data_IF_780866750748
#
_entry.id   IF_780866750748
#
_cell.length_a   1.000
_cell.length_b   1.000
_cell.length_c   1.000
_cell.angle_alpha   90.00
_cell.angle_beta   90.00
_cell.angle_gamma   90.00
#
_symmetry.space_group_name_H-M   'P 1'
#
loop_
_entity.id
_entity.type
_entity.pdbx_description
1 polymer ?
#
# COMPACT_ATOMS: atom_id res chain seq x y z
N UNK A 1 3.87 -6.60 -1.58
CA UNK A 1 2.35 -7.04 -0.52
C UNK A 1 1.71 -7.37 -1.47
N UNK A 2 0.84 -8.00 -1.47
CA UNK A 2 -0.31 -8.57 -3.01
C UNK A 2 -1.85 -8.11 -1.83
N UNK A 3 -2.91 -7.52 -2.50
CA UNK A 3 -4.07 -6.77 -2.18
C UNK A 3 -4.72 -7.00 -3.28
N UNK A 4 -6.19 -6.49 -3.37
CA UNK A 4 -7.41 -6.74 -4.25
C UNK A 4 -8.02 -5.39 -3.94
N UNK A 5 -8.18 -5.07 -5.17
CA UNK A 5 -9.39 -3.81 -5.30
C UNK A 5 -10.55 -4.43 -6.11
N UNK A 6 -11.93 -4.56 -5.59
CA UNK A 6 -13.59 -5.16 -5.95
C UNK A 6 -13.82 -4.32 -6.30
N UNK A 7 -14.64 -4.38 -7.28
CA UNK A 7 -15.92 -3.51 -6.77
C UNK A 7 -17.07 -4.39 -6.57
N UNK A 8 -17.65 -3.69 -5.25
CA UNK A 8 -18.89 -4.56 -4.57
C UNK A 8 -20.42 -3.74 -4.76
N UNK A 9 -20.38 -3.24 -5.48
CA UNK A 9 -21.59 -2.43 -5.98
C UNK A 9 -22.63 -3.00 -7.55
N UNK A 10 -23.35 -2.56 -7.92
CA UNK A 10 -23.95 -2.65 -8.92
C UNK A 10 -23.81 -2.14 -10.48
N UNK A 11 -23.30 -1.31 -10.29
CA UNK A 11 -22.99 -0.59 -11.60
C UNK A 11 -21.36 -0.19 -11.54
N UNK A 12 -20.89 0.02 -12.84
CA UNK A 12 -19.65 0.24 -13.48
C UNK A 12 -18.99 1.46 -11.93
N UNK A 13 -17.56 0.75 -11.36
CA UNK A 13 -16.77 1.92 -10.99
C UNK A 13 -16.13 3.66 -11.65
N UNK A 14 -16.42 3.37 -13.06
CA UNK A 14 -15.72 4.29 -13.84
C UNK A 14 -14.07 3.97 -13.47
N UNK A 15 -12.96 4.97 -13.87
CA UNK A 15 -11.79 4.98 -13.67
C UNK A 15 -11.62 5.35 -12.22
N UNK A 16 -10.51 5.03 -11.81
CA UNK A 16 -9.80 5.12 -10.63
C UNK A 16 -8.64 5.37 -10.04
N UNK A 17 -7.66 5.93 -9.31
CA UNK A 17 -6.69 5.55 -8.74
C UNK A 17 -6.86 5.22 -7.25
N UNK A 18 -5.71 4.67 -6.78
CA UNK A 18 -5.58 4.50 -5.32
C UNK A 18 -4.17 5.03 -4.88
N UNK A 19 -3.78 4.98 -3.59
CA UNK A 19 -3.14 5.64 -2.82
C UNK A 19 -2.36 4.25 -1.95
N UNK A 20 -1.03 4.05 -1.57
CA UNK A 20 -1.00 3.25 -0.72
C UNK A 20 0.24 3.57 0.52
N UNK A 21 -0.19 3.89 1.39
CA UNK A 21 0.85 4.12 2.53
C UNK A 21 2.29 2.81 2.76
N UNK A 22 3.17 3.01 2.84
CA UNK A 22 4.27 1.56 2.76
C UNK A 22 4.79 2.33 3.90
N UNK A 23 5.02 0.80 4.90
CA UNK A 23 5.72 0.99 5.98
C UNK A 23 7.11 0.96 6.27
N UNK A 24 8.02 1.66 5.26
CA UNK A 24 8.88 2.11 5.17
C UNK A 24 9.88 3.11 6.25
N UNK A 25 11.00 3.19 6.32
CA UNK A 25 11.79 3.41 7.69
C UNK A 25 11.53 5.08 7.69
N UNK A 26 11.08 5.95 6.68
CA UNK A 26 10.72 7.20 6.71
C UNK A 26 9.43 7.31 6.22
N UNK A 27 8.56 6.27 6.14
CA UNK A 27 7.36 6.52 5.47
C UNK A 27 7.61 6.90 3.90
N UNK A 28 6.56 6.08 3.40
CA UNK A 28 6.68 6.42 1.84
C UNK A 28 4.95 6.46 1.02
N UNK A 29 4.12 7.41 0.85
CA UNK A 29 2.90 7.25 -0.28
C UNK A 29 2.98 6.84 -1.85
N UNK A 30 2.51 5.91 -1.82
CA UNK A 30 2.64 5.73 -3.25
C UNK A 30 1.38 5.76 -3.72
N UNK A 31 1.22 6.21 -5.41
CA UNK A 31 0.15 6.71 -5.97
C UNK A 31 0.51 5.89 -7.36
N UNK A 32 -1.37 5.32 -7.58
CA UNK A 32 -0.97 4.40 -8.47
C UNK A 32 -1.38 5.06 -9.92
N UNK A 33 -1.28 4.27 -11.26
CA UNK A 33 -1.50 5.39 -12.17
C UNK A 33 -2.79 5.18 -12.27
N UNK A 34 -3.81 5.48 -13.00
CA UNK A 34 -5.47 5.39 -13.63
C UNK A 34 -5.48 3.83 -13.74
N UNK A 35 -6.49 3.58 -13.25
CA UNK A 35 -7.20 1.95 -13.28
C UNK A 35 -8.31 2.30 -14.02
N UNK A 36 -8.35 0.90 -14.83
CA UNK A 36 -9.45 0.93 -15.57
C UNK A 36 -10.68 0.39 -14.65
N UNK A 37 -12.11 0.90 -15.27
CA UNK A 37 -13.42 0.97 -14.91
C UNK A 37 -13.96 -0.88 -14.14
N UNK A 38 -13.91 -1.37 -12.99
CA UNK A 38 -14.44 -2.02 -12.73
C UNK A 38 -15.86 -2.58 -13.13
N UNK A 39 -16.94 -3.73 -13.67
CA UNK A 39 -18.02 -3.77 -13.27
C UNK A 39 -18.16 -4.14 -12.14
N UNK A 40 -19.61 -4.89 -12.19
CA UNK A 40 -20.25 -5.36 -10.82
C UNK A 40 -19.70 -6.72 -10.70
N UNK A 41 -18.92 -6.63 -9.39
CA UNK A 41 -18.34 -7.88 -9.20
C UNK A 41 -16.87 -8.20 -9.65
N UNK A 42 -16.53 -7.48 -10.58
CA UNK A 42 -14.91 -7.95 -10.96
C UNK A 42 -14.04 -6.94 -10.15
N UNK A 43 -12.94 -8.04 -9.89
CA UNK A 43 -11.71 -7.68 -9.08
C UNK A 43 -10.58 -7.80 -9.58
N UNK A 44 -9.39 -6.98 -9.16
CA UNK A 44 -8.13 -6.73 -9.63
C UNK A 44 -7.05 -7.41 -8.77
N UNK A 45 -5.65 -7.78 -9.03
CA UNK A 45 -4.86 -8.02 -7.93
C UNK A 45 -4.21 -7.30 -8.06
N UNK A 46 -3.28 -6.47 -7.03
CA UNK A 46 -2.66 -5.41 -7.32
C UNK A 46 -1.17 -6.07 -6.39
N UNK A 47 -0.13 -6.20 -7.02
CA UNK A 47 1.24 -6.26 -6.01
C UNK A 47 2.21 -4.92 -6.09
N UNK A 48 2.47 -4.91 -4.91
CA UNK A 48 3.43 -3.52 -4.38
C UNK A 48 4.76 -4.09 -3.61
N UNK A 49 5.57 -4.05 -4.19
CA UNK A 49 7.25 -3.92 -4.08
C UNK A 49 7.95 -2.91 -3.36
N UNK A 50 8.28 -2.86 -2.25
CA UNK A 50 9.04 -2.27 -1.34
C UNK A 50 10.02 -2.29 -0.84
N UNK A 51 11.20 -1.82 -0.22
CA UNK A 51 12.35 -1.94 0.31
C UNK A 51 12.23 -1.10 1.68
N UNK A 52 13.10 -1.25 2.19
CA UNK A 52 13.77 -0.60 3.48
C UNK A 52 11.93 -0.54 4.56
N UNK A 53 11.59 -1.61 4.54
CA UNK A 53 10.67 -1.68 5.72
C UNK A 53 11.41 -1.39 6.95
N UNK A 54 10.21 -0.25 8.14
CA UNK A 54 10.90 -0.20 9.22
C UNK A 54 11.39 -0.97 9.67
N UNK A 55 12.30 -0.53 11.00
CA UNK A 55 12.83 -2.12 11.73
C UNK A 55 12.26 -2.77 12.68
N UNK A 56 10.84 -1.89 13.10
CA UNK A 56 9.86 -2.15 14.01
C UNK A 56 8.68 -2.84 13.39
N UNK A 57 8.59 -3.47 12.32
CA UNK A 57 7.93 -3.58 11.35
C UNK A 57 6.78 -2.08 10.62
N UNK A 58 5.51 -2.06 10.57
CA UNK A 58 4.54 -1.52 10.28
C UNK A 58 3.60 -1.61 9.14
N UNK A 59 2.28 -0.32 9.37
CA UNK A 59 1.32 -0.83 8.98
C UNK A 59 1.58 -0.29 7.61
N UNK A 60 1.21 -1.54 6.35
CA UNK A 60 0.28 -1.19 5.15
C UNK A 60 -1.04 -0.76 5.19
N UNK A 61 -1.23 0.12 4.79
CA UNK A 61 -2.51 0.57 3.79
C UNK A 61 -2.98 1.43 2.73
N UNK A 62 -3.87 0.73 2.17
CA UNK A 62 -4.38 1.32 0.99
C UNK A 62 -5.65 1.91 1.08
N UNK A 63 -5.49 2.78 0.05
CA UNK A 63 -7.05 3.76 -0.04
C UNK A 63 -7.61 3.80 -1.46
N UNK A 64 -8.35 3.62 -1.97
CA UNK A 64 -9.59 3.84 -3.51
C UNK A 64 -10.09 4.96 -3.25
N UNK A 65 -9.97 5.52 -4.72
CA UNK A 65 -10.03 7.12 -4.76
C UNK A 65 -10.56 8.04 -3.96
N UNK A 66 -8.72 8.20 -3.38
CA UNK A 66 -9.06 9.12 -2.33
C UNK A 66 -9.00 10.69 -2.68
N UNK A 67 -9.36 10.98 -3.81
CA UNK A 67 -9.97 11.71 -3.86
C UNK A 67 -11.43 12.33 -3.78
N UNK A 68 -12.30 11.55 -3.76
CA UNK A 68 -14.05 10.93 -3.59
C UNK A 68 -14.66 11.40 -4.86
N UNK A 69 -13.58 11.33 -5.70
CA UNK A 69 -14.32 11.05 -7.50
C UNK A 69 -15.42 10.47 -8.11
N UNK A 70 -15.25 9.31 -7.31
CA UNK A 70 -16.49 8.49 -7.47
C UNK A 70 -17.54 7.84 -6.59
N UNK A 71 -18.61 8.32 -7.36
CA UNK A 71 -20.12 8.52 -6.29
C UNK A 71 -20.49 6.87 -6.17
N UNK A 72 -20.16 6.38 -4.82
CA UNK A 72 -20.12 5.29 -4.52
C UNK A 72 -21.35 5.13 -3.07
N UNK A 73 -22.10 3.91 -3.22
CA UNK A 73 -22.93 3.60 -2.19
C UNK A 73 -22.06 3.75 -0.49
N UNK A 74 -21.50 3.62 -0.06
CA UNK A 74 -20.16 3.18 0.87
C UNK A 74 -18.82 4.10 0.71
N UNK A 75 -18.63 4.62 1.16
CA UNK A 75 -17.07 5.35 1.18
C UNK A 75 -16.02 4.61 2.61
N UNK A 76 -16.59 4.09 3.07
CA UNK A 76 -15.95 4.14 4.63
C UNK A 76 -15.37 2.19 4.39
N UNK A 77 -15.47 2.00 2.74
CA UNK A 77 -15.18 0.48 2.45
C UNK A 77 -14.19 0.45 1.82
N UNK A 78 -13.51 1.69 1.27
CA UNK A 78 -12.03 2.15 0.44
C UNK A 78 -11.14 2.02 0.81
N UNK A 79 -10.87 1.67 2.20
CA UNK A 79 -9.35 0.86 3.17
C UNK A 79 -9.35 -0.01 3.49
N UNK A 80 -7.87 -0.59 3.07
CA UNK A 80 -7.38 -1.83 3.62
C UNK A 80 -6.22 -1.43 4.53
N UNK A 81 -5.88 -1.86 5.09
CA UNK A 81 -4.66 -2.55 6.14
C UNK A 81 -4.36 -3.17 6.53
N UNK A 82 -3.37 -3.44 6.76
CA UNK A 82 -2.65 -4.98 7.23
C UNK A 82 -1.15 -4.67 7.63
N UNK A 83 -0.79 -5.38 9.26
CA UNK A 83 0.55 -5.30 9.76
C UNK A 83 1.46 -6.11 9.05
N UNK A 84 2.65 -5.76 8.67
CA UNK A 84 3.99 -5.79 8.09
C UNK A 84 5.01 -6.21 9.24
N UNK A 85 5.60 -7.67 9.66
CA UNK A 85 5.89 -7.48 10.64
C UNK A 85 7.69 -7.10 10.05
N UNK A 86 8.47 -6.84 10.89
CA UNK A 86 10.16 -6.60 10.75
C UNK A 86 10.22 -8.25 10.48
N UNK A 87 11.42 -8.42 9.47
CA UNK A 87 12.13 -9.84 9.05
C UNK A 87 12.22 -10.21 9.80
N UNK A 88 12.09 -11.52 10.76
CA UNK A 88 12.91 -12.21 11.72
C UNK A 88 14.49 -12.35 11.18
N UNK A 89 15.54 -11.67 11.75
CA UNK A 89 16.32 -11.66 10.95
C UNK A 89 16.91 -9.79 10.80
N UNK A 90 16.67 -8.76 11.74
CA UNK A 90 17.00 -7.68 11.85
C UNK A 90 17.80 -7.78 13.47
N UNK A 91 18.67 -8.56 13.76
CA UNK A 91 19.57 -8.05 14.63
C UNK A 91 20.63 -7.12 13.76
N UNK A 92 20.55 -5.86 14.45
CA UNK A 92 20.86 -4.50 14.35
C UNK A 92 22.25 -5.02 14.29
N UNK A 93 22.69 -5.03 13.00
CA UNK A 93 24.19 -4.99 12.50
C UNK A 93 24.90 -3.54 13.37
N UNK A 94 25.85 -3.57 14.33
CA UNK A 94 26.03 -2.33 15.09
C UNK A 94 27.01 -1.32 13.46
N UNK A 95 26.68 -0.32 13.38
CA UNK A 95 27.90 0.32 12.21
C UNK A 95 28.97 0.16 12.42
N UNK A 96 30.41 -0.86 12.19
CA UNK A 96 31.71 -0.95 12.49
C UNK A 96 32.20 0.89 12.02
N UNK A 97 32.55 1.56 12.35
CA UNK A 97 33.21 2.84 12.47
C UNK A 97 34.47 2.40 12.57
N UNK A 98 35.03 2.30 10.63
CA UNK A 98 36.45 2.29 10.54
C UNK A 98 36.87 3.31 10.60
N UNK A 99 38.12 3.27 11.62
CA UNK A 99 39.05 4.37 11.78
C UNK A 99 40.43 3.86 10.56
N UNK A 100 40.32 4.75 9.93
CA UNK A 100 41.75 5.33 9.40
C UNK A 100 42.74 5.72 9.89
N UNK A 101 43.51 4.96 10.45
CA UNK A 101 45.11 5.62 10.87
C UNK A 101 45.96 4.90 9.66
N UNK A 102 47.20 5.61 8.66
CA UNK A 102 48.07 6.34 8.94
C UNK A 102 47.99 7.23 8.18
#
# INVERSE_FOLDING_TARGET
MRFEIANRGTVHSGTYTFIAQLPTAQGFTYTSPLQMSLGPGDRIENTLRFTQLAPQGGTFTVFVDPMHLIKESNKANNSASRYVAPASGYQQQPYQQYHYGY
#
